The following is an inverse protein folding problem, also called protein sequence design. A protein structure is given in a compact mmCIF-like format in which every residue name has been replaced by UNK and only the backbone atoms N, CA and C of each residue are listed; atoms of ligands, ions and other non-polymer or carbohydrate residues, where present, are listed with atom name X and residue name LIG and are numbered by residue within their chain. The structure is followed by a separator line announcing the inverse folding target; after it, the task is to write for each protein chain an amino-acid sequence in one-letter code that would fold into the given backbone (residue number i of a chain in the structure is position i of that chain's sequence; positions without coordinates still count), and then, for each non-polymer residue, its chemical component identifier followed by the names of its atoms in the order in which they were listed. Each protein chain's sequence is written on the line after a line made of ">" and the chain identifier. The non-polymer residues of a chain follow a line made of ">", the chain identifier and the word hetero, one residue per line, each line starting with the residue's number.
data_IF_799346540929
#
_entry.id   IF_799346540929
#
_cell.length_a   1.000
_cell.length_b   1.000
_cell.length_c   1.000
_cell.angle_alpha   90.00
_cell.angle_beta   90.00
_cell.angle_gamma   90.00
#
_symmetry.space_group_name_H-M   'P 1'
#
loop_
_entity.id
_entity.type
_entity.pdbx_description
1 polymer ?
#
# COMPACT_ATOMS: atom_id res chain seq x y z
N UNK A 1 2.96 -42.73 -28.61
CA UNK A 1 2.31 -41.89 -27.69
C UNK A 1 2.60 -40.49 -28.28
N UNK A 2 1.89 -39.49 -29.14
CA UNK A 2 2.40 -38.14 -29.56
C UNK A 2 2.22 -37.27 -28.47
N UNK A 3 2.97 -36.11 -27.67
CA UNK A 3 3.09 -35.28 -26.95
C UNK A 3 2.30 -34.56 -27.81
N UNK A 4 1.70 -33.83 -27.42
CA UNK A 4 1.06 -32.62 -28.34
C UNK A 4 2.08 -31.39 -27.92
N UNK A 5 2.50 -30.68 -29.02
CA UNK A 5 3.12 -29.50 -29.02
C UNK A 5 2.32 -27.93 -28.46
N UNK A 6 2.79 -27.68 -27.16
CA UNK A 6 2.22 -26.65 -26.93
C UNK A 6 3.02 -25.48 -27.14
N UNK A 7 2.28 -24.44 -27.79
CA UNK A 7 3.06 -23.31 -28.47
C UNK A 7 3.92 -22.22 -27.11
N UNK A 8 4.82 -22.03 -27.65
CA UNK A 8 5.37 -21.23 -26.53
C UNK A 8 4.58 -20.07 -25.86
N UNK A 9 4.41 -19.47 -27.36
CA UNK A 9 3.09 -18.66 -26.91
C UNK A 9 2.10 -18.58 -25.72
N UNK A 10 1.77 -19.48 -26.04
CA UNK A 10 0.13 -20.27 -24.76
C UNK A 10 0.96 -20.34 -23.42
N UNK A 11 2.21 -20.73 -23.37
CA UNK A 11 3.03 -21.04 -21.86
C UNK A 11 3.22 -19.39 -21.62
N UNK A 12 4.06 -18.89 -22.45
CA UNK A 12 4.08 -17.35 -21.85
C UNK A 12 2.95 -16.64 -21.71
N UNK A 13 1.85 -16.79 -22.62
CA UNK A 13 0.38 -16.39 -22.09
C UNK A 13 0.00 -16.83 -20.84
N UNK A 14 0.15 -18.29 -20.40
CA UNK A 14 0.10 -18.67 -19.46
C UNK A 14 0.76 -18.07 -17.83
N UNK A 15 2.01 -17.92 -18.47
CA UNK A 15 2.86 -17.21 -16.94
C UNK A 15 2.63 -15.99 -16.74
N UNK A 16 2.49 -15.11 -17.63
CA UNK A 16 2.61 -13.57 -17.59
C UNK A 16 0.76 -13.62 -17.44
N UNK A 17 -0.48 -14.54 -17.33
CA UNK A 17 -1.74 -14.28 -16.47
C UNK A 17 -1.54 -14.85 -15.37
N UNK A 18 -0.49 -15.84 -15.06
CA UNK A 18 -0.71 -16.54 -13.58
C UNK A 18 0.13 -16.39 -12.99
N UNK A 19 1.10 -15.74 -13.10
CA UNK A 19 2.12 -15.73 -12.57
C UNK A 19 3.61 -14.14 -12.47
N UNK A 20 2.55 -13.25 -12.95
CA UNK A 20 2.69 -11.75 -12.89
C UNK A 20 1.82 -11.17 -12.18
N UNK A 21 2.73 -10.76 -10.70
CA UNK A 21 1.54 -9.71 -9.49
C UNK A 21 1.83 -8.50 -10.02
N UNK A 22 0.24 -7.69 -9.98
CA UNK A 22 0.11 -6.29 -10.25
C UNK A 22 -0.51 -5.86 -9.41
N UNK A 23 -0.49 -4.51 -8.52
CA UNK A 23 -1.23 -3.99 -7.77
C UNK A 23 -1.31 -2.71 -7.95
N UNK A 24 -2.49 -2.23 -7.78
CA UNK A 24 -3.01 -0.69 -8.34
C UNK A 24 -2.98 -0.20 -6.57
N UNK A 25 -2.41 0.83 -6.20
CA UNK A 25 -2.77 1.77 -5.16
C UNK A 25 -3.02 2.71 -5.08
N UNK A 26 -4.46 3.06 -4.17
CA UNK A 26 -4.82 4.30 -4.40
C UNK A 26 -4.76 4.48 -3.04
N UNK A 27 -4.40 5.97 -2.75
CA UNK A 27 -4.09 6.74 -1.81
C UNK A 27 -5.03 7.85 -2.21
N UNK A 28 -6.23 7.86 -1.32
CA UNK A 28 -7.23 8.43 -1.06
C UNK A 28 -7.23 9.49 0.11
N UNK A 29 -6.77 10.75 0.05
CA UNK A 29 -6.25 11.87 0.86
C UNK A 29 -7.46 12.72 0.92
N UNK A 30 -8.44 12.90 0.45
CA UNK A 30 -9.66 13.60 0.21
C UNK A 30 -10.08 14.15 1.49
N UNK A 31 -10.36 13.26 2.43
CA UNK A 31 -10.63 13.33 3.39
C UNK A 31 -9.42 13.87 4.64
N UNK A 32 -8.41 14.03 4.71
CA UNK A 32 -7.24 14.43 5.31
C UNK A 32 -7.13 15.97 4.94
N UNK A 33 -6.77 16.37 6.52
CA UNK A 33 -6.19 17.64 6.31
C UNK A 33 -4.38 18.10 5.59
N UNK A 34 -4.13 17.07 5.92
CA UNK A 34 -2.50 17.25 5.40
C UNK A 34 -2.34 16.59 4.05
N UNK A 35 -1.52 17.41 3.66
CA UNK A 35 -0.85 16.95 2.26
C UNK A 35 0.14 15.89 2.77
N UNK A 36 0.51 14.97 1.61
CA UNK A 36 1.46 14.24 1.37
C UNK A 36 3.02 14.41 0.68
N UNK A 37 3.96 14.55 1.51
CA UNK A 37 5.34 14.68 0.02
C UNK A 37 6.05 13.84 0.19
N UNK A 38 7.42 14.11 -0.73
CA UNK A 38 8.44 13.29 -0.60
C UNK A 38 8.28 11.63 -0.95
N UNK A 39 7.36 11.61 -2.33
CA UNK A 39 7.25 9.98 -2.14
C UNK A 39 8.23 9.20 -2.29
N UNK A 40 8.45 8.49 -1.45
CA UNK A 40 9.65 7.08 -1.62
C UNK A 40 8.95 6.06 -2.23
N UNK A 41 9.63 4.98 -2.61
CA UNK A 41 9.18 3.81 -3.22
C UNK A 41 10.17 2.84 -2.90
N UNK A 42 10.14 1.39 -2.22
CA UNK A 42 10.95 0.42 -2.20
C UNK A 42 10.06 -0.53 -2.49
N UNK A 43 10.41 -1.59 -3.51
CA UNK A 43 10.29 -2.69 -4.01
C UNK A 43 10.04 -3.11 -4.99
N UNK A 44 8.72 -3.71 -5.38
CA UNK A 44 8.68 -3.59 -7.11
C UNK A 44 8.43 -3.20 -8.12
N UNK A 45 8.92 -3.31 -9.45
CA UNK A 45 9.38 -2.12 -10.21
C UNK A 45 7.94 -1.61 -10.38
N UNK A 46 7.76 -0.41 -10.10
CA UNK A 46 6.72 0.54 -10.88
C UNK A 46 6.56 0.96 -12.00
N UNK A 47 5.28 0.81 -12.71
CA UNK A 47 4.38 0.83 -14.00
C UNK A 47 4.40 2.08 -14.22
N UNK A 48 4.04 3.08 -13.45
CA UNK A 48 3.95 4.73 -13.21
C UNK A 48 4.53 5.53 -12.47
N UNK A 49 5.43 6.55 -12.74
CA UNK A 49 5.97 7.28 -12.14
C UNK A 49 5.17 7.51 -10.55
N UNK A 50 5.82 7.66 -9.68
CA UNK A 50 5.39 7.53 -7.94
C UNK A 50 5.16 8.88 -8.20
N UNK A 51 3.70 9.56 -7.30
CA UNK A 51 3.15 10.92 -7.38
C UNK A 51 4.24 11.31 -6.00
N UNK A 52 4.91 12.19 -6.20
CA UNK A 52 5.80 13.09 -5.68
C UNK A 52 5.14 13.67 -4.62
N UNK A 53 4.21 14.22 -4.52
CA UNK A 53 3.24 14.83 -3.85
C UNK A 53 1.89 14.12 -3.85
N UNK A 54 0.75 14.06 -2.97
CA UNK A 54 -0.62 14.15 -3.02
C UNK A 54 -1.49 15.40 -1.81
N UNK A 55 -1.99 16.20 -2.75
CA UNK A 55 -2.46 17.24 -1.79
C UNK A 55 -3.40 16.94 -1.32
N UNK A 56 -3.68 17.91 0.05
CA UNK A 56 -5.23 17.57 0.47
C UNK A 56 -6.50 17.73 -0.78
N UNK A 57 -6.96 16.50 -0.33
CA UNK A 57 -8.43 16.87 -1.16
C UNK A 57 -7.92 16.29 -2.63
N UNK A 58 -6.72 15.55 -2.53
CA UNK A 58 -6.45 14.63 -3.92
C UNK A 58 -6.36 12.97 -3.17
N UNK A 59 -6.09 12.68 -4.60
CA UNK A 59 -6.01 11.05 -4.58
C UNK A 59 -4.76 10.75 -5.81
N UNK A 60 -3.68 9.93 -4.90
CA UNK A 60 -2.42 9.32 -5.66
C UNK A 60 -2.66 7.89 -6.20
N UNK A 61 -2.32 8.13 -7.27
CA UNK A 61 -2.78 6.55 -7.81
C UNK A 61 -1.06 5.86 -7.88
N UNK A 62 -0.70 4.68 -7.80
CA UNK A 62 0.74 4.10 -7.71
C UNK A 62 -0.14 2.66 -8.44
N UNK A 63 0.73 2.22 -9.27
CA UNK A 63 1.33 0.93 -10.10
C UNK A 63 2.34 0.37 -10.19
N UNK A 64 2.35 -1.08 -9.54
CA UNK A 64 3.42 -1.97 -9.45
C UNK A 64 3.49 -2.92 -10.05
N UNK A 65 4.15 -3.51 -10.77
CA UNK A 65 4.23 -4.64 -11.01
C UNK A 65 5.54 -5.89 -10.18
N UNK A 66 5.21 -6.89 -10.59
CA UNK A 66 6.25 -8.14 -9.83
C UNK A 66 5.98 -9.67 -10.85
N UNK A 67 6.88 -10.07 -10.95
CA UNK A 67 7.19 -11.32 -11.42
C UNK A 67 7.50 -12.57 -10.56
N UNK A 68 6.85 -13.59 -9.91
CA UNK A 68 7.12 -14.41 -9.46
C UNK A 68 7.38 -14.79 -7.66
N UNK A 69 8.42 -14.16 -7.35
CA UNK A 69 9.07 -13.99 -5.84
C UNK A 69 9.02 -13.00 -4.75
N UNK A 70 9.13 -11.71 -5.36
CA UNK A 70 9.05 -10.61 -4.53
C UNK A 70 7.87 -9.87 -4.56
N UNK A 71 6.72 -10.25 -5.20
CA UNK A 71 5.27 -9.41 -4.43
C UNK A 71 5.13 -8.87 -3.89
N UNK A 72 5.99 -7.84 -3.03
CA UNK A 72 6.03 -6.73 -1.72
C UNK A 72 6.55 -5.88 -2.12
N UNK A 73 5.86 -4.42 -1.59
CA UNK A 73 6.77 -3.23 -1.23
C UNK A 73 6.11 -2.18 -0.07
N UNK A 74 6.83 -1.28 -0.15
CA UNK A 74 5.98 0.08 0.30
C UNK A 74 6.44 1.46 -0.33
N UNK A 75 5.06 2.53 0.37
CA UNK A 75 5.57 3.70 -0.01
C UNK A 75 5.70 4.40 0.93
N UNK A 76 6.13 5.27 1.28
CA UNK A 76 6.52 6.38 2.02
C UNK A 76 6.86 7.61 1.82
N UNK A 77 5.30 8.23 2.50
CA UNK A 77 5.34 10.01 2.14
C UNK A 77 5.61 10.46 4.08
N UNK A 78 6.14 11.85 3.62
CA UNK A 78 6.22 12.90 4.91
C UNK A 78 4.86 13.20 4.80
N UNK A 79 3.89 13.21 5.85
CA UNK A 79 2.64 13.91 6.53
C UNK A 79 3.16 15.51 6.62
N UNK A 80 2.86 16.00 5.96
CA UNK A 80 2.96 17.46 5.91
C UNK A 80 2.30 18.72 7.35
N UNK A 81 3.38 19.27 7.90
CA UNK A 81 2.81 20.14 9.24
C UNK A 81 2.93 18.82 10.37
N UNK A 82 3.08 17.66 10.20
CA UNK A 82 3.15 16.30 11.46
C UNK A 82 4.53 16.14 11.71
N UNK A 83 5.33 16.34 13.12
CA UNK A 83 6.92 15.66 13.30
C UNK A 83 6.59 15.26 14.69
N UNK A 84 7.64 14.46 15.27
CA UNK A 84 7.74 13.56 15.86
C UNK A 84 8.99 13.39 16.51
N UNK A 85 9.41 14.43 17.75
CA UNK A 85 11.05 14.87 18.16
C UNK A 85 11.84 15.12 17.39
N UNK A 86 11.32 16.43 16.37
CA UNK A 86 11.84 16.85 15.39
C UNK A 86 12.30 16.42 14.32
N UNK A 87 11.68 15.01 14.03
CA UNK A 87 11.65 14.08 13.07
C UNK A 87 10.13 14.31 12.30
N UNK A 88 10.56 14.39 10.65
CA UNK A 88 9.15 14.09 9.96
C UNK A 88 8.34 13.12 10.44
N UNK A 89 6.77 12.96 10.71
CA UNK A 89 6.15 12.14 10.80
C UNK A 89 6.12 11.74 9.31
N UNK A 90 5.85 9.99 9.12
CA UNK A 90 6.00 9.59 8.12
C UNK A 90 4.78 8.17 8.03
N UNK A 91 3.80 8.37 6.99
CA UNK A 91 2.70 7.94 6.76
C UNK A 91 3.96 6.39 5.53
N UNK A 92 3.32 5.38 6.04
CA UNK A 92 3.94 3.89 5.36
C UNK A 92 2.80 3.14 4.96
N UNK A 93 3.06 3.10 3.64
CA UNK A 93 2.03 1.97 3.01
C UNK A 93 2.52 0.85 2.81
N UNK A 94 2.12 -0.25 3.19
CA UNK A 94 2.83 -1.81 2.72
C UNK A 94 2.30 -2.76 2.09
N UNK A 95 2.42 -3.40 0.92
CA UNK A 95 1.38 -4.61 0.00
C UNK A 95 2.33 -5.86 0.10
N UNK A 96 1.85 -7.20 0.32
CA UNK A 96 1.96 -8.35 -0.19
C UNK A 96 1.09 -9.02 -0.98
N UNK A 97 1.57 -8.87 -2.56
CA UNK A 97 0.65 -9.85 -3.33
C UNK A 97 1.12 -11.44 -3.23
N UNK A 98 0.62 -12.26 -3.04
CA UNK A 98 0.57 -13.81 -2.46
C UNK A 98 -0.04 -14.51 -3.87
N UNK A 99 0.99 -15.39 -4.32
CA UNK A 99 0.44 -16.30 -5.68
C UNK A 99 -0.35 -17.26 -4.93
N UNK A 100 -0.52 -17.92 -4.01
CA UNK A 100 -1.46 -18.53 -3.23
C UNK A 100 -2.08 -17.97 -1.73
N UNK A 101 -3.14 -17.97 -1.56
CA UNK A 101 -3.75 -17.26 -0.57
C UNK A 101 -3.95 -15.98 -0.71
N UNK A 102 -4.24 -15.37 0.69
CA UNK A 102 -4.78 -13.81 0.97
C UNK A 102 -3.98 -13.18 0.74
N UNK A 103 -3.97 -11.74 0.03
CA UNK A 103 -3.34 -10.58 -0.22
C UNK A 103 -3.21 -10.05 1.44
N UNK A 104 -2.41 -9.21 1.41
CA UNK A 104 -1.90 -8.50 2.23
C UNK A 104 -1.27 -6.83 2.47
N UNK A 105 -1.57 -5.71 3.81
CA UNK A 105 -1.37 -4.49 3.80
C UNK A 105 -1.40 -4.06 4.98
N UNK A 106 -0.45 -3.23 5.07
CA UNK A 106 -0.35 -2.46 6.23
C UNK A 106 0.01 -1.32 6.30
N UNK A 107 -0.12 -0.13 7.16
CA UNK A 107 0.08 1.00 7.11
C UNK A 107 0.93 1.36 8.66
N UNK A 108 1.82 1.93 8.61
CA UNK A 108 2.86 2.81 9.78
C UNK A 108 2.42 4.09 9.81
N UNK A 109 2.33 4.69 10.95
CA UNK A 109 2.52 5.91 11.50
C UNK A 109 3.52 6.36 12.26
N UNK A 110 4.72 6.92 11.77
CA UNK A 110 5.78 6.88 12.97
C UNK A 110 6.94 7.65 12.36
N UNK A 111 8.18 7.58 12.87
CA UNK A 111 9.19 8.08 12.18
C UNK A 111 10.86 7.35 12.42
N UNK A 112 11.55 7.43 11.73
CA UNK A 112 12.60 6.58 11.48
C UNK A 112 13.13 5.72 12.78
N UNK A 113 13.65 6.36 13.85
CA UNK A 113 14.03 6.12 15.31
C UNK A 113 12.97 5.42 15.89
N UNK A 114 11.66 5.23 14.77
CA UNK A 114 10.55 4.35 16.31
C UNK A 114 11.11 2.90 16.03
N UNK A 115 11.35 1.80 16.93
CA UNK A 115 11.76 0.66 17.38
C UNK A 115 11.25 -0.38 16.58
N UNK A 116 9.49 -0.04 15.61
CA UNK A 116 9.19 -1.23 14.51
C UNK A 116 9.24 -0.45 13.39
N UNK A 117 9.88 0.64 13.27
CA UNK A 117 10.44 1.23 11.78
C UNK A 117 10.02 0.14 10.49
N UNK A 118 9.68 0.11 9.54
CA UNK A 118 9.46 -1.15 8.68
C UNK A 118 10.65 -0.74 7.31
N UNK A 119 11.57 -1.36 7.26
CA UNK A 119 12.61 -1.18 6.23
C UNK A 119 12.42 -2.52 5.22
N UNK A 120 13.34 -2.23 4.05
CA UNK A 120 13.35 -3.43 3.43
C UNK A 120 13.84 -4.95 3.56
N UNK A 121 14.45 -4.70 4.70
CA UNK A 121 14.96 -5.97 5.39
C UNK A 121 13.80 -6.87 5.68
N UNK A 122 12.98 -6.15 6.88
CA UNK A 122 11.47 -6.78 7.46
C UNK A 122 10.63 -6.84 7.32
N UNK A 123 10.05 -5.70 5.98
CA UNK A 123 8.85 -6.04 5.54
C UNK A 123 8.39 -6.96 5.17
N UNK A 124 8.69 -7.54 4.12
CA UNK A 124 8.67 -9.44 3.57
C UNK A 124 8.23 -10.04 4.69
N UNK A 125 8.89 -10.11 6.12
CA UNK A 125 8.73 -10.95 7.21
C UNK A 125 7.16 -10.16 7.72
N UNK A 126 7.22 -9.11 8.03
CA UNK A 126 6.35 -8.29 8.82
C UNK A 126 5.25 -8.16 8.47
N UNK A 127 5.52 -8.03 6.64
CA UNK A 127 3.86 -8.46 6.29
C UNK A 127 3.14 -10.19 6.46
N UNK A 128 4.22 -10.74 6.30
CA UNK A 128 3.73 -12.01 6.65
C UNK A 128 2.91 -12.17 8.12
N UNK A 129 3.75 -12.01 9.09
CA UNK A 129 3.19 -11.81 10.33
C UNK A 129 2.06 -11.11 10.56
N UNK A 130 1.93 -10.03 10.24
CA UNK A 130 1.14 -8.73 10.95
C UNK A 130 0.12 -8.25 9.60
N UNK A 131 0.68 -8.54 8.32
CA UNK A 131 -0.17 -7.58 7.61
C UNK A 131 -1.75 -8.00 7.70
N UNK A 132 -2.51 -6.87 7.58
CA UNK A 132 -3.81 -6.79 7.56
C UNK A 132 -4.66 -8.00 5.95
N UNK A 133 -6.00 -8.15 6.22
CA UNK A 133 -6.46 -8.84 4.69
C UNK A 133 -7.51 -8.52 4.93
N UNK A 134 -8.11 -8.26 3.66
CA UNK A 134 -9.24 -7.76 3.03
C UNK A 134 -9.51 -6.32 3.58
N UNK A 135 -10.52 -5.77 4.05
CA UNK A 135 -10.75 -4.61 4.57
C UNK A 135 -10.77 -4.50 6.28
N UNK A 136 -9.69 -3.16 6.75
CA UNK A 136 -9.70 -2.64 7.96
C UNK A 136 -9.32 -1.20 8.50
N UNK A 137 -9.77 -1.17 9.21
CA UNK A 137 -9.56 0.36 9.96
C UNK A 137 -8.88 0.57 10.76
N UNK A 138 -7.74 1.33 10.22
CA UNK A 138 -6.85 1.56 11.97
C UNK A 138 -6.51 2.90 12.04
N UNK A 139 -6.39 2.98 13.07
CA UNK A 139 -7.02 4.44 14.45
C UNK A 139 -5.51 4.51 15.42
N UNK A 140 -4.82 5.56 14.75
CA UNK A 140 -3.54 6.51 15.19
C UNK A 140 -4.09 7.71 15.82
N UNK A 141 -4.57 7.43 17.20
CA UNK A 141 -5.01 8.79 18.10
C UNK A 141 -4.17 9.45 18.21
N UNK A 142 -2.87 9.27 18.59
CA UNK A 142 -1.62 10.18 18.61
C UNK A 142 -1.24 11.43 17.58
N UNK A 143 -1.74 10.54 16.77
CA UNK A 143 -2.05 11.74 15.49
C UNK A 143 -3.18 12.59 14.80
N UNK A 144 -4.27 12.35 15.56
CA UNK A 144 -5.44 12.23 14.92
C UNK A 144 -5.35 11.77 13.32
N UNK A 145 -5.47 10.58 12.93
CA UNK A 145 -5.39 10.21 11.59
C UNK A 145 -6.04 8.61 11.76
N UNK A 146 -7.21 8.47 10.88
CA UNK A 146 -7.74 7.81 11.08
C UNK A 146 -7.67 6.82 9.23
N UNK A 147 -7.20 5.59 9.15
CA UNK A 147 -7.18 4.83 7.58
C UNK A 147 -8.06 3.62 7.77
N UNK A 148 -8.84 3.98 6.49
CA UNK A 148 -9.60 3.07 6.31
C UNK A 148 -8.33 2.11 5.15
N UNK A 149 -8.49 0.63 5.30
CA UNK A 149 -7.85 0.19 3.67
C UNK A 149 -8.67 -0.86 3.37
N UNK A 150 -8.79 -1.30 2.22
CA UNK A 150 -9.02 -2.44 1.88
C UNK A 150 -7.69 -2.91 0.79
N UNK A 151 -7.70 -4.62 0.64
CA UNK A 151 -6.75 -5.33 0.00
C UNK A 151 -7.89 -5.92 -0.99
N UNK A 152 -7.44 -6.02 -2.08
CA UNK A 152 -8.17 -7.46 -2.99
C UNK A 152 -7.37 -8.46 -3.40
N UNK A 153 -8.06 -10.04 -3.31
CA UNK A 153 -6.83 -11.06 -3.60
C UNK A 153 -6.86 -11.29 -4.80
N UNK A 154 -6.16 -12.05 -5.57
CA UNK A 154 -5.25 -12.52 -6.45
C UNK A 154 -4.09 -11.99 -7.17
N UNK A 155 -3.91 -11.83 -8.27
CA UNK A 155 -2.99 -11.49 -8.37
C UNK A 155 -3.05 -10.09 -9.50
N UNK A 156 -4.13 -9.67 -9.34
CA UNK A 156 -4.11 -8.60 -10.22
C UNK A 156 -4.74 -7.79 -8.84
N UNK A 157 -4.12 -7.09 -8.32
CA UNK A 157 -4.78 -6.83 -6.86
C UNK A 157 -5.18 -5.38 -6.96
N UNK A 158 -6.04 -4.50 -6.17
CA UNK A 158 -5.90 -3.51 -5.43
C UNK A 158 -5.86 -3.33 -4.57
N UNK A 159 -5.37 -2.45 -3.78
CA UNK A 159 -5.52 -1.77 -2.81
C UNK A 159 -5.79 -0.03 -2.48
N UNK A 160 -6.99 -0.16 -1.78
CA UNK A 160 -6.80 1.29 -1.50
C UNK A 160 -7.27 1.68 -0.11
N UNK A 161 -6.47 3.03 0.12
CA UNK A 161 -6.16 3.34 1.74
C UNK A 161 -6.54 4.78 1.46
N UNK A 162 -7.78 5.08 2.34
CA UNK A 162 -8.24 6.03 2.57
C UNK A 162 -8.05 6.75 3.91
N UNK A 163 -7.40 7.87 4.02
CA UNK A 163 -6.72 9.05 5.53
C UNK A 163 -7.54 9.62 5.59
N UNK A 164 -8.42 9.86 6.69
CA UNK A 164 -9.35 10.65 7.44
C UNK A 164 -8.69 11.48 8.68
N UNK A 165 -8.58 12.97 8.90
CA UNK A 165 -8.58 13.56 9.91
C UNK A 165 -9.40 13.24 10.65
N UNK A 166 -9.20 12.90 12.41
CA UNK A 166 -10.27 13.00 13.28
C UNK A 166 -10.81 14.63 13.10
N UNK A 167 -12.34 13.99 13.70
CA UNK A 167 -13.29 15.66 13.86
C UNK A 167 -13.58 15.89 12.31
N UNK A 168 -13.47 15.49 11.35
CA UNK A 168 -14.02 15.33 10.24
C UNK A 168 -15.00 14.30 10.10
N UNK A 169 -14.41 13.14 10.38
CA UNK A 169 -15.77 11.76 10.61
C UNK A 169 -17.01 11.89 11.56
N UNK A 170 -17.13 13.01 12.50
CA UNK A 170 -17.60 12.70 13.66
C UNK A 170 -19.36 13.78 12.48
N UNK A 171 -19.01 14.64 11.71
CA UNK A 171 -20.13 15.14 11.28
C UNK A 171 -21.01 13.90 10.18
N UNK A 172 -20.03 13.15 9.35
CA UNK A 172 -20.57 12.16 9.09
C UNK A 172 -21.44 11.32 9.31
N UNK A 173 -21.56 10.95 10.57
CA UNK A 173 -22.05 10.21 11.99
C UNK A 173 -23.41 10.82 12.80
N UNK A 174 -23.12 11.98 11.85
CA UNK A 174 -24.35 12.76 13.20
C UNK A 174 -25.65 12.80 11.68
N UNK A 175 -25.40 12.87 10.73
CA UNK A 175 -26.34 12.62 9.55
C UNK A 175 -26.44 11.31 9.19
N UNK A 176 -26.26 10.63 9.45
CA UNK A 176 -26.58 8.84 9.02
C UNK A 176 -27.62 8.44 9.98
#
# INVERSE_FOLDING_TARGET
>A
MNIPSIPLSAINNFVQTNFVNRITININNTQSRNTLHHGKHIGNKLITPLPVTINRREMGLIRSKSTIEKACGIVTYEIDDKRKNNLPLLLIVGWRISIIGKNKWFVFIGCETDPNFPDESSINKYLKENGNKGSDTLEFEEHSIIIDGSISDGNNAQLDICIRSEGLGLLGRIFS
#
